data_IF_046199716413
#
_entry.id   IF_046199716413
#
_cell.length_a   1.000
_cell.length_b   1.000
_cell.length_c   1.000
_cell.angle_alpha   90.00
_cell.angle_beta   90.00
_cell.angle_gamma   90.00
#
_symmetry.space_group_name_H-M   'P 1'
#
loop_
_entity.id
_entity.type
_entity.pdbx_description
1 polymer ?
#
# COMPACT_ATOMS: atom_id res chain seq x y z
N UNK A 1 11.11 1.42 -11.72
CA UNK A 1 10.39 0.05 -12.30
C UNK A 1 9.00 0.23 -11.66
N UNK A 2 8.08 0.03 -12.44
CA UNK A 2 6.12 0.93 -12.24
C UNK A 2 6.09 0.44 -11.01
N UNK A 3 5.59 0.92 -9.60
CA UNK A 3 4.92 0.22 -8.57
C UNK A 3 3.29 0.16 -8.70
N UNK A 4 3.22 -1.25 -9.62
CA UNK A 4 1.98 -1.66 -10.25
C UNK A 4 1.72 -3.15 -9.69
N UNK A 5 0.48 -3.02 -9.94
CA UNK A 5 -0.44 -4.16 -9.12
C UNK A 5 -1.35 -4.91 -10.08
N UNK A 6 -2.07 -6.08 -10.36
CA UNK A 6 -3.25 -6.15 -10.80
C UNK A 6 -3.23 -6.69 -12.27
N UNK A 7 -1.85 -7.08 -12.53
CA UNK A 7 -1.30 -7.75 -14.05
C UNK A 7 -1.94 -9.01 -14.91
N UNK A 8 -2.80 -9.53 -13.59
CA UNK A 8 -2.83 -10.73 -14.12
C UNK A 8 -5.20 -10.82 -14.29
N UNK A 9 -5.28 -9.33 -14.12
CA UNK A 9 -6.57 -9.13 -14.15
C UNK A 9 -7.44 -8.32 -15.65
N UNK A 10 -7.83 -8.39 -16.51
CA UNK A 10 -8.32 -7.49 -18.01
C UNK A 10 -7.98 -6.29 -17.54
N UNK A 11 -8.24 -5.88 -16.19
CA UNK A 11 -8.11 -4.55 -15.70
C UNK A 11 -6.78 -3.71 -16.04
N UNK A 12 -5.86 -4.62 -16.41
CA UNK A 12 -4.40 -3.69 -16.37
C UNK A 12 -3.45 -3.40 -15.21
N UNK A 13 -2.32 -2.98 -15.22
CA UNK A 13 -1.67 -2.24 -14.40
C UNK A 13 -1.75 -1.37 -13.60
N UNK A 14 -2.63 -1.08 -12.03
CA UNK A 14 -2.70 -0.72 -11.53
C UNK A 14 -1.42 0.13 -10.25
N UNK A 15 -1.48 1.03 -10.59
CA UNK A 15 -0.37 1.91 -9.10
C UNK A 15 -0.45 1.46 -8.63
N UNK A 16 0.45 0.99 -7.70
CA UNK A 16 -0.03 0.82 -5.22
C UNK A 16 -0.06 2.09 -5.16
N UNK A 17 0.72 3.26 -5.03
CA UNK A 17 0.37 4.74 -4.56
C UNK A 17 0.96 4.23 -3.09
N UNK A 18 1.71 3.89 -2.82
CA UNK A 18 1.86 3.61 -1.39
C UNK A 18 2.43 5.26 -0.84
N UNK A 19 1.71 5.11 0.39
CA UNK A 19 1.86 6.69 1.42
C UNK A 19 3.38 6.83 1.82
N UNK A 20 3.66 7.84 2.10
CA UNK A 20 4.85 7.90 3.19
C UNK A 20 5.09 6.57 4.24
N UNK A 21 4.04 6.67 4.52
CA UNK A 21 4.03 5.50 5.94
C UNK A 21 4.29 4.64 5.66
N UNK A 22 4.58 3.71 4.20
CA UNK A 22 5.05 2.48 3.80
C UNK A 22 6.42 2.39 4.05
N UNK A 23 7.03 1.22 4.16
CA UNK A 23 8.10 0.78 4.32
C UNK A 23 9.10 0.60 2.25
N UNK A 24 8.18 1.22 1.66
CA UNK A 24 8.75 1.41 -0.05
C UNK A 24 6.97 1.59 -0.82
N UNK A 25 7.78 1.79 -2.23
CA UNK A 25 6.72 2.57 -2.89
C UNK A 25 6.12 0.84 -3.43
N UNK A 26 6.50 0.20 -3.64
CA UNK A 26 6.33 -1.28 -4.47
C UNK A 26 5.47 -2.34 -3.25
N UNK A 27 4.09 -2.59 -3.97
CA UNK A 27 3.07 -3.74 -3.39
C UNK A 27 2.88 -4.75 -4.09
N UNK A 28 2.01 -5.41 -2.98
CA UNK A 28 1.82 -6.73 -3.64
C UNK A 28 1.22 -6.86 -4.48
N UNK A 29 1.83 -7.60 -5.75
CA UNK A 29 1.43 -7.70 -7.28
C UNK A 29 0.04 -8.30 -7.27
N UNK A 30 -0.56 -9.32 -6.36
CA UNK A 30 -1.77 -9.56 -6.44
C UNK A 30 -2.99 -9.02 -5.85
N UNK A 31 -2.34 -8.19 -4.51
CA UNK A 31 -3.99 -7.58 -3.70
C UNK A 31 -3.34 -6.26 -3.47
N UNK A 32 -2.32 -5.53 -4.25
CA UNK A 32 -1.72 -4.37 -3.90
C UNK A 32 -1.76 -3.48 -2.96
N UNK A 33 -1.77 -4.53 -1.82
CA UNK A 33 -0.78 -4.31 -0.38
C UNK A 33 0.31 -3.57 -0.24
N UNK A 34 0.64 -2.55 0.01
CA UNK A 34 2.12 -1.84 0.46
C UNK A 34 2.34 -2.26 1.49
N UNK A 35 3.59 -2.32 1.99
CA UNK A 35 4.39 -2.71 2.93
C UNK A 35 3.99 -1.80 4.09
N UNK A 36 3.33 -1.90 5.59
CA UNK A 36 3.35 -0.56 5.77
C UNK A 36 4.20 -0.21 7.27
N UNK A 37 4.56 0.73 7.69
CA UNK A 37 5.72 0.95 8.55
C UNK A 37 5.31 0.85 10.29
N UNK A 38 5.34 0.41 11.11
CA UNK A 38 4.56 0.26 12.65
C UNK A 38 3.84 1.28 13.26
N UNK A 39 2.40 0.75 13.19
CA UNK A 39 1.65 1.84 13.09
C UNK A 39 0.60 2.48 12.03
N UNK A 40 0.94 2.22 10.83
CA UNK A 40 -0.19 2.30 9.63
C UNK A 40 -0.65 1.29 8.87
N UNK A 41 -1.90 1.56 8.42
CA UNK A 41 -2.50 0.43 7.50
C UNK A 41 -3.29 1.10 6.71
N UNK A 42 -4.26 0.28 5.73
CA UNK A 42 -4.95 0.39 4.58
C UNK A 42 -4.16 -0.15 3.64
N UNK A 43 -4.52 0.05 2.36
CA UNK A 43 -3.97 -0.67 1.08
C UNK A 43 -2.44 -0.11 1.07
N UNK A 44 -2.82 1.49 0.33
CA UNK A 44 -1.41 2.37 0.81
C UNK A 44 -0.75 2.76 2.38
N UNK A 45 -1.13 1.85 3.11
CA UNK A 45 -0.70 2.39 4.46
C UNK A 45 -0.85 3.96 4.97
N UNK A 46 -2.33 4.72 4.35
CA UNK A 46 -2.90 6.40 3.99
C UNK A 46 -3.29 6.12 5.31
N UNK A 47 -3.31 5.27 6.57
CA UNK A 47 -4.18 5.14 7.83
C UNK A 47 -3.49 5.46 8.52
N UNK A 48 -3.46 5.57 10.21
CA UNK A 48 -2.84 4.85 10.89
C UNK A 48 -3.90 4.01 12.10
N UNK A 49 -3.39 2.81 12.69
CA UNK A 49 -3.70 2.01 13.08
C UNK A 49 -4.64 2.29 14.01
N UNK A 50 -5.85 1.98 14.75
CA UNK A 50 -6.33 2.21 15.96
C UNK A 50 -5.50 2.19 17.25
N UNK A 51 -5.73 3.53 18.21
CA UNK A 51 -4.61 3.73 19.40
C UNK A 51 -3.16 3.85 18.90
N UNK A 52 -2.61 4.10 17.46
CA UNK A 52 -1.58 4.58 17.26
C UNK A 52 -1.89 6.20 17.20
N UNK A 53 -3.07 6.36 16.90
CA UNK A 53 -3.68 8.22 17.30
C UNK A 53 -4.32 8.41 18.17
N UNK A 54 -3.06 8.59 19.11
CA UNK A 54 -4.06 9.36 20.93
C UNK A 54 -3.20 10.51 20.90
N UNK A 55 -4.10 11.56 20.95
CA UNK A 55 -3.58 12.55 20.89
C UNK A 55 -4.96 13.51 22.36
#
# INVERSE_FOLDING_TARGET
QPNTWNFNSCLGCEDCECAEASLGQSCNVRTGQCLCKPGATGRRCERCKAGFWNY
#
